data_IF_623514814939
#
_entry.id   IF_623514814939
#
_cell.length_a   1.000
_cell.length_b   1.000
_cell.length_c   1.000
_cell.angle_alpha   90.00
_cell.angle_beta   90.00
_cell.angle_gamma   90.00
#
_symmetry.space_group_name_H-M   'P 1'
#
loop_
_entity.id
_entity.type
_entity.pdbx_description
1 polymer ?
#
# COMPACT_ATOMS: atom_id res chain seq x y z
N UNK A 1 16.66 0.71 -9.56
CA UNK A 1 16.84 0.09 -8.05
C UNK A 1 17.16 -1.50 -8.22
N UNK A 2 16.90 -2.03 -9.21
CA UNK A 2 16.82 -3.23 -8.90
C UNK A 2 18.53 -3.68 -9.88
N UNK A 3 18.60 -2.93 -10.31
CA UNK A 3 20.32 -3.23 -10.69
C UNK A 3 21.20 -2.87 -9.53
N UNK A 4 21.08 -1.63 -8.70
CA UNK A 4 21.97 -1.75 -6.94
C UNK A 4 21.98 -2.60 -6.24
N UNK A 5 20.56 -3.07 -6.13
CA UNK A 5 20.05 -4.38 -5.56
C UNK A 5 21.28 -5.71 -6.35
N UNK A 6 20.91 -6.20 -7.38
CA UNK A 6 21.50 -6.95 -8.03
C UNK A 6 23.11 -7.50 -7.70
N UNK A 7 23.67 -6.19 -7.79
CA UNK A 7 25.05 -5.25 -7.44
C UNK A 7 25.53 -5.64 -6.37
N UNK A 8 24.48 -4.98 -5.62
CA UNK A 8 24.65 -5.12 -4.03
C UNK A 8 24.57 -7.04 -3.34
N UNK A 9 23.48 -7.57 -4.02
CA UNK A 9 23.80 -8.91 -3.67
C UNK A 9 24.86 -9.94 -4.52
N UNK A 10 25.56 -9.60 -5.76
CA UNK A 10 26.61 -10.08 -6.55
C UNK A 10 27.59 -9.66 -5.11
N UNK A 11 28.07 -8.46 -4.36
CA UNK A 11 28.86 -7.89 -3.89
C UNK A 11 29.11 -8.97 -2.47
N UNK A 12 28.28 -9.17 -1.94
CA UNK A 12 27.69 -9.42 -0.87
C UNK A 12 28.34 -11.27 -0.86
N UNK A 13 28.07 -11.88 -1.66
CA UNK A 13 28.53 -13.18 -2.07
C UNK A 13 29.76 -13.46 -2.51
N UNK A 14 30.82 -12.28 -3.09
CA UNK A 14 31.94 -12.34 -3.03
C UNK A 14 32.93 -11.93 -1.35
N UNK A 15 32.00 -11.34 -0.70
CA UNK A 15 32.72 -10.46 -0.02
C UNK A 15 32.20 -11.83 1.69
N UNK A 16 31.04 -12.82 1.40
CA UNK A 16 31.03 -14.06 1.85
C UNK A 16 31.94 -15.22 1.78
N UNK A 17 32.42 -15.55 0.61
CA UNK A 17 33.72 -16.28 0.13
C UNK A 17 35.32 -15.58 0.28
N UNK A 18 35.35 -14.61 0.70
CA UNK A 18 36.68 -14.02 1.31
C UNK A 18 36.71 -14.43 2.71
N UNK A 19 37.86 -15.06 3.06
CA UNK A 19 38.03 -14.76 4.57
C UNK A 19 38.39 -13.68 5.29
N UNK A 20 38.95 -12.28 4.98
CA UNK A 20 39.63 -11.31 5.26
C UNK A 20 38.41 -10.47 5.39
N UNK A 21 37.37 -10.57 3.79
CA UNK A 21 36.86 -9.08 4.37
C UNK A 21 35.46 -9.83 4.69
N UNK A 22 35.03 -10.68 4.89
CA UNK A 22 34.07 -11.70 6.00
C UNK A 22 34.34 -10.84 7.54
N UNK A 23 35.39 -10.96 7.95
CA UNK A 23 35.29 -10.22 9.47
C UNK A 23 34.72 -8.72 9.31
N UNK A 24 34.26 -8.11 8.72
CA UNK A 24 33.79 -6.53 8.82
C UNK A 24 32.48 -6.69 7.94
N UNK A 25 31.86 -8.21 7.61
CA UNK A 25 30.59 -7.98 7.03
C UNK A 25 29.02 -7.37 7.64
N UNK A 26 29.47 -7.35 9.04
CA UNK A 26 28.52 -6.54 9.54
C UNK A 26 28.31 -5.16 9.56
N UNK A 27 29.64 -4.55 9.02
CA UNK A 27 29.48 -2.66 8.74
C UNK A 27 29.70 -2.72 7.54
N UNK A 28 30.33 -3.83 6.40
CA UNK A 28 29.36 -3.80 4.99
C UNK A 28 28.71 -3.48 4.77
N UNK A 29 27.54 -4.43 5.43
CA UNK A 29 26.30 -5.04 5.29
C UNK A 29 25.71 -3.55 5.57
N UNK A 30 25.79 -3.10 6.95
CA UNK A 30 25.34 -1.50 7.16
C UNK A 30 25.68 -0.30 6.18
N UNK A 31 26.62 -0.28 5.87
CA UNK A 31 26.79 0.84 5.02
C UNK A 31 26.63 0.82 3.69
N UNK A 32 26.06 -0.27 3.01
CA UNK A 32 25.42 -0.68 2.02
C UNK A 32 24.16 -0.54 2.06
N UNK A 33 23.44 -1.15 2.97
CA UNK A 33 21.89 -0.60 3.54
C UNK A 33 21.57 0.97 3.25
N UNK A 34 22.72 1.22 4.21
CA UNK A 34 22.68 3.38 4.15
C UNK A 34 22.34 3.98 2.47
N UNK A 35 23.68 3.41 1.58
CA UNK A 35 24.00 3.55 0.43
C UNK A 35 22.81 3.38 -0.48
N UNK A 36 22.35 2.52 0.06
CA UNK A 36 21.04 1.98 -1.26
C UNK A 36 19.44 3.07 -0.69
N UNK A 37 19.49 2.98 0.82
CA UNK A 37 18.38 4.17 0.78
C UNK A 37 18.61 5.31 0.54
N UNK A 38 19.79 6.01 0.47
CA UNK A 38 20.04 7.48 -0.02
C UNK A 38 19.72 6.94 -1.72
N UNK A 39 19.61 6.02 -2.06
CA UNK A 39 18.90 6.02 -3.69
C UNK A 39 17.60 5.91 -3.71
N UNK A 40 17.11 5.11 -2.75
CA UNK A 40 15.72 4.95 -2.63
C UNK A 40 15.35 6.28 -2.62
N UNK A 41 15.44 7.00 -1.48
CA UNK A 41 14.98 8.49 -1.57
C UNK A 41 15.00 9.29 -2.39
N UNK A 42 16.04 9.37 -3.51
CA UNK A 42 16.59 10.38 -4.42
C UNK A 42 15.40 9.72 -5.61
N UNK A 43 15.19 8.42 -5.81
CA UNK A 43 14.40 7.60 -6.91
C UNK A 43 12.68 8.40 -6.46
N UNK A 44 12.66 7.62 -4.71
CA UNK A 44 11.29 8.02 -4.36
C UNK A 44 10.83 9.50 -4.78
N UNK A 45 11.85 10.65 -4.52
CA UNK A 45 11.29 11.90 -5.11
C UNK A 45 11.57 12.15 -6.89
N UNK A 46 12.17 11.66 -7.43
CA UNK A 46 12.63 11.92 -8.63
C UNK A 46 10.90 11.05 -9.10
N UNK A 47 10.58 10.05 -9.39
CA UNK A 47 9.54 9.33 -9.62
C UNK A 47 8.02 9.88 -9.07
N UNK A 48 8.14 10.92 -7.81
CA UNK A 48 7.20 11.84 -7.76
C UNK A 48 6.46 12.88 -8.28
N UNK A 49 8.00 13.65 -8.31
CA UNK A 49 8.17 15.02 -9.65
C UNK A 49 7.96 14.97 -10.85
N UNK A 50 8.49 13.66 -11.40
CA UNK A 50 8.17 13.45 -12.79
C UNK A 50 6.33 13.02 -12.68
N UNK A 51 6.26 12.35 -12.00
CA UNK A 51 4.63 11.82 -11.97
C UNK A 51 4.07 13.55 -12.18
N UNK A 52 3.97 14.45 -11.08
CA UNK A 52 4.11 15.61 -10.84
C UNK A 52 3.88 16.55 -11.96
N UNK A 53 4.80 16.64 -12.68
CA UNK A 53 4.91 17.25 -14.08
C UNK A 53 4.03 17.37 -14.89
N UNK A 54 3.99 15.56 -15.12
CA UNK A 54 4.19 15.20 -16.18
C UNK A 54 2.58 14.18 -15.89
N UNK A 55 2.12 14.31 -15.03
CA UNK A 55 0.25 13.46 -14.37
C UNK A 55 -0.81 13.96 -15.72
N UNK A 56 -0.62 14.49 -16.64
CA UNK A 56 -1.58 14.49 -18.05
C UNK A 56 -1.26 13.19 -19.06
N UNK A 57 0.07 12.96 -19.07
CA UNK A 57 0.06 11.55 -19.82
C UNK A 57 -0.47 10.11 -19.65
N UNK A 58 -0.80 9.38 -20.94
CA UNK A 58 -1.38 8.03 -20.41
C UNK A 58 -0.69 7.38 -19.07
N UNK A 59 0.49 7.17 -19.27
CA UNK A 59 1.34 5.87 -18.34
C UNK A 59 1.74 7.21 -17.37
N UNK A 60 1.62 7.87 -17.16
CA UNK A 60 2.31 8.70 -16.10
C UNK A 60 2.12 8.24 -14.42
N UNK A 61 0.72 7.47 -14.18
CA UNK A 61 0.64 7.24 -12.70
C UNK A 61 1.08 5.34 -12.76
N UNK A 62 1.22 4.99 -14.26
CA UNK A 62 1.52 3.71 -14.31
C UNK A 62 3.05 3.57 -14.38
N UNK A 63 4.13 4.30 -15.04
CA UNK A 63 5.22 5.03 -14.46
C UNK A 63 5.68 5.17 -13.22
N UNK A 64 5.19 5.85 -12.79
CA UNK A 64 5.04 6.12 -11.35
C UNK A 64 5.41 4.79 -10.37
N UNK A 65 4.10 4.46 -10.26
CA UNK A 65 4.03 3.18 -9.01
C UNK A 65 4.89 2.00 -9.63
N UNK A 66 5.55 2.04 -10.72
CA UNK A 66 6.16 0.94 -11.44
C UNK A 66 7.59 1.36 -10.51
N UNK A 67 7.99 2.72 -10.35
CA UNK A 67 9.36 3.31 -9.72
C UNK A 67 9.11 2.92 -8.30
N UNK A 68 8.30 3.59 -8.09
CA UNK A 68 7.68 3.53 -6.32
C UNK A 68 8.21 1.44 -5.64
N UNK A 69 7.40 0.72 -6.72
CA UNK A 69 7.86 -0.45 -5.90
C UNK A 69 9.23 -1.07 -5.97
N UNK A 70 9.87 -1.00 -6.95
CA UNK A 70 11.19 -0.53 -7.49
C UNK A 70 12.22 0.02 -6.11
N UNK A 71 11.55 1.11 -5.60
CA UNK A 71 12.24 1.66 -4.07
C UNK A 71 11.58 0.91 -3.22
N UNK A 72 10.63 0.41 -2.93
CA UNK A 72 10.10 -0.10 -1.79
C UNK A 72 10.51 -1.98 -2.00
N UNK A 73 10.87 -2.49 -3.17
CA UNK A 73 11.64 -3.20 -3.00
C UNK A 73 13.16 -3.57 -2.87
N UNK A 74 13.42 -2.68 -3.15
CA UNK A 74 15.48 -2.01 -2.42
C UNK A 74 15.24 -1.74 -1.01
N UNK A 75 14.69 -0.84 0.13
CA UNK A 75 13.91 -0.63 0.34
C UNK A 75 14.55 -1.63 1.76
N UNK A 76 12.76 -2.87 1.47
CA UNK A 76 12.85 -4.51 1.86
C UNK A 76 14.23 -4.98 2.20
N UNK A 77 15.33 -5.26 0.92
CA UNK A 77 16.46 -5.40 0.69
C UNK A 77 17.38 -4.45 1.54
N UNK A 78 17.40 -3.46 1.66
CA UNK A 78 18.29 -2.55 3.10
C UNK A 78 18.18 -3.18 3.95
N UNK A 79 16.48 -3.14 4.25
CA UNK A 79 16.44 -3.75 6.01
C UNK A 79 16.80 -4.77 6.11
N UNK A 80 16.33 -6.33 5.58
CA UNK A 80 16.80 -7.22 5.62
C UNK A 80 18.34 -7.73 5.65
N UNK A 81 19.11 -6.44 5.21
CA UNK A 81 20.76 -6.78 5.71
C UNK A 81 21.19 -6.36 7.05
N UNK A 82 20.38 -5.33 7.71
CA UNK A 82 20.36 -4.91 8.70
C UNK A 82 19.79 -5.76 10.08
N UNK A 83 18.77 -6.14 9.73
CA UNK A 83 17.64 -6.73 10.97
C UNK A 83 18.47 -7.82 11.78
N UNK A 84 19.37 -8.79 10.59
CA UNK A 84 20.08 -10.12 10.82
C UNK A 84 21.73 -9.51 12.01
N UNK A 85 21.99 -7.63 11.79
CA UNK A 85 23.10 -7.43 12.74
C UNK A 85 22.92 -7.81 14.28
N UNK A 86 23.59 -8.38 14.89
CA UNK A 86 23.52 -8.45 16.55
C UNK A 86 24.13 -7.10 17.27
N UNK A 87 25.06 -6.79 16.93
CA UNK A 87 25.39 -5.48 17.36
C UNK A 87 24.68 -4.50 17.00
N UNK A 88 23.96 -3.66 18.40
CA UNK A 88 23.08 -2.03 17.74
C UNK A 88 24.06 -0.74 17.79
N UNK A 89 25.30 -1.23 18.28
CA UNK A 89 25.95 0.33 18.43
C UNK A 89 26.77 0.08 17.17
N UNK A 90 26.88 -0.24 16.18
CA UNK A 90 27.46 -0.12 15.35
C UNK A 90 26.87 0.88 14.58
N UNK A 91 27.86 1.67 13.52
CA UNK A 91 27.04 2.89 12.82
C UNK A 91 27.76 2.74 11.29
N UNK A 92 27.45 3.98 10.76
CA UNK A 92 27.87 3.85 9.19
C UNK A 92 29.14 4.41 9.38
N UNK A 93 29.93 4.26 8.78
CA UNK A 93 31.52 4.66 8.66
C UNK A 93 31.38 6.27 8.05
N UNK A 94 30.29 6.51 7.18
CA UNK A 94 30.27 7.92 6.73
C UNK A 94 30.08 8.76 7.35
N UNK A 95 28.43 8.48 7.72
CA UNK A 95 27.68 9.37 8.29
C UNK A 95 27.47 9.09 9.93
N UNK A 96 27.90 8.07 10.26
CA UNK A 96 27.98 8.11 11.99
C UNK A 96 26.24 7.89 12.06
N UNK A 97 25.59 7.21 11.05
CA UNK A 97 24.15 6.77 11.42
C UNK A 97 24.41 5.29 12.20
N UNK A 98 23.43 5.37 13.77
CA UNK A 98 23.25 4.24 14.07
C UNK A 98 22.55 2.77 12.97
N UNK A 99 22.78 1.62 13.57
CA UNK A 99 21.91 0.70 12.85
C UNK A 99 20.16 1.12 13.07
N UNK A 100 20.19 1.66 14.21
CA UNK A 100 18.73 2.23 14.77
C UNK A 100 17.91 3.19 13.79
N UNK A 101 18.56 3.98 13.56
CA UNK A 101 18.57 4.97 12.46
C UNK A 101 18.33 4.58 10.96
N UNK A 102 19.15 3.59 10.74
CA UNK A 102 19.50 3.27 9.11
C UNK A 102 17.81 2.11 9.27
N UNK A 103 17.62 1.36 10.19
CA UNK A 103 16.59 0.63 10.26
C UNK A 103 15.09 1.42 10.23
N UNK A 104 14.64 1.97 10.43
CA UNK A 104 14.01 3.17 10.76
C UNK A 104 13.71 3.94 9.61
N UNK A 105 15.03 4.32 8.86
CA UNK A 105 15.15 4.70 7.63
C UNK A 105 14.84 3.83 6.49
N UNK A 106 14.50 2.69 6.34
CA UNK A 106 14.24 1.65 5.90
C UNK A 106 12.73 1.32 5.60
N UNK A 107 11.99 1.16 7.21
CA UNK A 107 11.02 1.39 7.23
C UNK A 107 10.05 2.48 6.88
N UNK A 108 11.15 3.50 6.91
CA UNK A 108 10.08 5.15 6.59
C UNK A 108 10.02 5.13 4.92
N UNK A 109 10.90 4.32 4.32
CA UNK A 109 11.24 4.32 3.01
C UNK A 109 10.06 3.57 2.51
N UNK A 110 9.78 2.17 2.84
CA UNK A 110 8.81 1.23 2.64
C UNK A 110 7.20 1.89 2.66
N UNK A 111 7.26 2.37 4.32
CA UNK A 111 5.64 3.18 4.51
C UNK A 111 5.66 4.22 3.56
N UNK A 112 6.54 5.07 2.81
CA UNK A 112 6.34 6.13 1.88
C UNK A 112 5.93 5.66 0.50
N UNK A 113 6.41 4.69 0.05
CA UNK A 113 6.14 3.98 -0.87
C UNK A 113 4.69 3.23 -0.77
N UNK A 114 4.31 2.63 0.21
CA UNK A 114 2.86 2.06 0.36
C UNK A 114 1.76 3.13 0.40
N UNK A 115 2.23 4.67 0.79
CA UNK A 115 1.09 5.22 0.96
C UNK A 115 0.84 5.85 -0.34
N UNK A 116 2.38 6.51 -1.22
CA UNK A 116 2.21 7.13 -2.24
C UNK A 116 1.30 5.82 -2.97
N UNK A 117 2.03 4.86 -3.41
CA UNK A 117 1.42 4.09 -4.13
C UNK A 117 -0.33 3.12 -4.18
N UNK A 118 -0.95 3.62 -2.84
CA UNK A 118 -2.32 3.57 -2.25
C UNK A 118 -3.16 4.42 -2.77
N UNK A 119 -2.49 6.18 -2.88
CA UNK A 119 -3.71 7.38 -3.24
C UNK A 119 -3.91 7.49 -4.43
N UNK A 120 -5.34 7.73 -4.86
CA UNK A 120 -5.31 8.37 -5.75
C UNK A 120 -4.96 9.22 -7.08
N UNK A 121 -5.05 8.71 -7.97
CA UNK A 121 -4.23 9.49 -8.73
C UNK A 121 -4.70 9.75 -10.26
N UNK A 122 -4.76 11.23 -11.21
CA UNK A 122 -4.97 11.31 -12.45
C UNK A 122 -3.90 10.78 -13.56
N UNK A 123 -4.47 10.60 -14.47
CA UNK A 123 -4.03 10.38 -15.89
C UNK A 123 -5.16 10.49 -16.67
N UNK A 124 -4.30 10.87 -17.98
CA UNK A 124 -5.38 10.77 -19.65
C UNK A 124 -5.49 10.05 -20.14
N UNK A 125 -6.76 9.42 -19.95
CA UNK A 125 -7.48 8.08 -20.42
C UNK A 125 -8.63 8.73 -21.75
N UNK A 126 -8.44 8.26 -22.84
CA UNK A 126 -9.51 9.00 -24.14
C UNK A 126 -10.24 10.33 -23.81
N UNK A 127 -9.50 11.09 -23.68
CA UNK A 127 -10.17 12.61 -23.55
C UNK A 127 -10.43 13.03 -22.27
N UNK A 128 -10.50 12.03 -20.86
CA UNK A 128 -10.85 12.28 -19.96
C UNK A 128 -9.88 12.27 -18.98
N UNK A 129 -9.59 12.73 -17.67
CA UNK A 129 -8.75 12.77 -16.36
C UNK A 129 -9.59 11.75 -14.92
N UNK A 130 -9.91 10.56 -15.62
CA UNK A 130 -10.34 9.52 -14.41
C UNK A 130 -9.26 9.74 -12.91
N UNK A 131 -9.89 10.16 -12.26
CA UNK A 131 -8.81 9.59 -10.85
C UNK A 131 -9.19 8.40 -10.60
N UNK A 132 -8.10 7.46 -10.20
CA UNK A 132 -8.54 6.12 -10.25
C UNK A 132 -7.34 5.73 -9.06
N UNK A 133 -7.32 4.43 -8.78
CA UNK A 133 -6.69 3.80 -7.98
C UNK A 133 -5.66 3.10 -8.51
N UNK A 134 -4.40 2.09 -7.91
CA UNK A 134 -3.99 0.80 -8.33
C UNK A 134 -4.75 -0.26 -8.45
N UNK A 135 -5.35 -1.29 -9.18
CA UNK A 135 -5.84 -2.26 -8.88
C UNK A 135 -6.28 -2.42 -7.77
N UNK A 136 -7.25 -3.34 -7.15
CA UNK A 136 -7.38 -4.16 -5.79
C UNK A 136 -6.34 -4.98 -5.69
N UNK A 137 -6.31 -6.02 -6.73
CA UNK A 137 -5.59 -7.06 -6.56
C UNK A 137 -3.58 -6.40 -6.08
N UNK A 138 -3.45 -4.99 -6.53
CA UNK A 138 -1.90 -5.02 -6.50
C UNK A 138 -1.77 -4.26 -4.78
N UNK A 139 -2.88 -3.25 -5.20
CA UNK A 139 -3.69 -2.52 -3.43
C UNK A 139 -3.38 -3.52 -2.03
N UNK A 140 -4.07 -4.54 -2.22
CA UNK A 140 -4.09 -5.24 -0.79
C UNK A 140 -2.78 -5.82 -0.78
N UNK A 141 -1.79 -6.34 -1.36
CA UNK A 141 -0.49 -6.64 -0.95
C UNK A 141 0.22 -5.12 -0.32
N UNK A 142 0.17 -4.33 -0.76
CA UNK A 142 0.92 -2.69 -0.48
C UNK A 142 0.66 -2.60 0.84
N UNK A 143 -0.85 -3.05 1.33
CA UNK A 143 -1.51 -2.52 2.99
C UNK A 143 -0.88 -3.23 3.59
N UNK A 144 -0.80 -4.80 3.39
CA UNK A 144 -0.50 -6.07 3.98
C UNK A 144 1.34 -5.57 4.44
N UNK A 145 2.18 -4.87 3.62
CA UNK A 145 3.59 -4.69 3.89
C UNK A 145 3.42 -3.23 4.57
N UNK A 146 2.62 -2.41 4.39
CA UNK A 146 2.09 -0.99 5.25
C UNK A 146 1.84 -1.81 6.99
N UNK A 147 1.23 -2.68 7.01
CA UNK A 147 0.82 -2.80 8.28
C UNK A 147 1.90 -3.74 8.91
N UNK A 148 2.40 -4.21 8.23
CA UNK A 148 4.02 -5.16 8.94
C UNK A 148 4.52 -4.39 9.28
N UNK A 149 5.33 -3.39 8.49
CA UNK A 149 6.70 -2.38 8.45
C UNK A 149 5.63 -1.12 9.52
N UNK A 150 5.10 -1.34 9.59
CA UNK A 150 4.40 0.32 10.68
C UNK A 150 4.18 -0.76 12.07
N UNK A 151 4.23 -2.30 12.19
CA UNK A 151 4.21 -2.80 13.62
C UNK A 151 5.79 -2.47 13.72
N UNK A 152 6.58 -2.65 13.21
CA UNK A 152 7.92 -2.93 13.40
C UNK A 152 8.32 -1.54 13.81
N UNK A 153 8.25 -0.58 12.99
CA UNK A 153 8.20 0.93 13.30
C UNK A 153 7.84 0.77 15.01
N UNK A 154 6.23 0.99 15.21
CA UNK A 154 6.33 0.91 16.33
C UNK A 154 6.71 0.09 17.69
N UNK A 155 7.64 -1.28 17.34
CA UNK A 155 8.51 -2.13 18.10
C UNK A 155 9.31 -0.60 18.32
N UNK A 156 10.25 -0.39 17.69
CA UNK A 156 11.43 0.08 17.73
C UNK A 156 11.01 1.67 18.38
N UNK A 157 10.24 2.20 18.25
CA UNK A 157 9.73 3.66 18.56
C UNK A 157 8.32 3.85 18.53
N UNK A 158 7.50 3.59 19.47
CA UNK A 158 6.35 3.59 19.56
C UNK A 158 5.36 4.76 19.72
N UNK A 159 6.03 6.04 19.93
CA UNK A 159 5.54 7.31 19.86
C UNK A 159 5.78 8.25 18.12
N UNK A 160 6.41 7.22 17.58
CA UNK A 160 6.72 7.78 15.95
C UNK A 160 5.54 8.00 15.69
N UNK A 161 5.47 9.11 14.69
CA UNK A 161 3.90 8.65 13.94
C UNK A 161 4.52 8.87 12.50
N UNK A 162 3.55 7.48 11.57
CA UNK A 162 2.94 7.01 10.88
C UNK A 162 2.46 7.42 9.69
N UNK A 163 2.66 7.71 8.86
CA UNK A 163 2.14 8.44 7.75
C UNK A 163 1.03 7.42 7.43
N UNK A 164 -0.21 8.07 7.40
CA UNK A 164 -1.74 7.02 7.44
C UNK A 164 -1.80 6.75 5.65
N UNK A 165 -1.73 5.11 5.33
CA UNK A 165 -1.97 4.78 4.20
C UNK A 165 -3.91 4.93 4.07
N UNK A 166 -3.85 5.36 2.49
CA UNK A 166 -5.47 5.64 2.15
C UNK A 166 -5.61 3.94 2.63
N UNK A 167 -6.62 3.45 2.99
CA UNK A 167 -7.21 2.55 3.03
C UNK A 167 -8.58 2.66 2.02
N UNK A 168 -8.64 1.68 1.05
CA UNK A 168 -10.07 1.33 0.86
C UNK A 168 -10.63 0.26 2.07
N UNK A 169 -11.27 0.77 2.97
CA UNK A 169 -11.12 0.66 3.64
C UNK A 169 -11.01 -1.31 4.11
N UNK A 170 -10.40 -1.49 4.95
CA UNK A 170 -10.96 -2.57 5.90
C UNK A 170 -11.96 -3.13 6.34
N UNK A 171 -12.58 -2.19 5.63
CA UNK A 171 -14.66 -2.51 5.46
C UNK A 171 -15.26 -2.08 4.28
N UNK A 172 -14.79 -3.42 3.48
CA UNK A 172 -14.87 -2.96 1.65
C UNK A 172 -16.42 -3.87 1.92
N UNK A 173 -17.23 -2.87 1.10
CA UNK A 173 -18.16 -3.82 0.43
C UNK A 173 -18.08 -5.23 0.01
N UNK A 174 -17.76 -5.98 0.64
CA UNK A 174 -17.14 -7.83 -0.17
C UNK A 174 -18.19 -7.87 -1.27
N UNK A 175 -19.39 -8.26 -1.09
CA UNK A 175 -20.49 -8.60 -1.69
C UNK A 175 -20.49 -7.61 -2.95
N UNK A 176 -20.87 -6.51 -2.56
CA UNK A 176 -21.21 -5.46 -3.51
C UNK A 176 -20.07 -5.23 -4.51
N UNK A 177 -18.74 -5.29 -4.29
CA UNK A 177 -17.59 -5.53 -5.13
C UNK A 177 -17.38 -6.30 -5.51
N UNK A 178 -17.31 -7.97 -5.08
CA UNK A 178 -17.96 -8.94 -6.11
C UNK A 178 -18.60 -9.11 -7.08
N UNK A 179 -20.04 -8.30 -6.88
CA UNK A 179 -20.89 -8.41 -7.32
C UNK A 179 -20.94 -7.49 -8.88
N UNK A 180 -20.01 -6.16 -8.23
CA UNK A 180 -19.45 -4.94 -9.60
C UNK A 180 -18.38 -5.37 -10.09
N UNK A 181 -17.41 -6.21 -9.64
CA UNK A 181 -16.24 -6.24 -10.32
C UNK A 181 -15.46 -5.24 -9.84
N UNK A 182 -15.32 -4.46 -8.78
CA UNK A 182 -14.36 -3.07 -8.73
C UNK A 182 -15.02 -2.45 -7.10
N UNK A 183 -13.97 -1.94 -6.03
CA UNK A 183 -14.62 -1.69 -4.94
C UNK A 183 -14.56 -0.01 -5.37
N UNK A 184 -13.87 -0.10 -6.76
CA UNK A 184 -14.17 2.00 -7.18
C UNK A 184 -14.76 1.96 -8.25
N UNK A 185 -16.31 1.57 -8.55
CA UNK A 185 -17.52 1.81 -8.84
C UNK A 185 -18.53 2.48 -8.52
N UNK A 186 -19.47 3.46 -9.25
CA UNK A 186 -20.42 4.50 -9.03
C UNK A 186 -21.10 3.64 -8.10
N UNK A 187 -21.89 2.74 -8.00
CA UNK A 187 -22.47 1.28 -7.58
C UNK A 187 -21.77 1.19 -6.09
N UNK A 188 -20.73 1.09 -6.05
CA UNK A 188 -20.16 0.73 -4.54
C UNK A 188 -19.87 2.11 -4.12
N UNK A 189 -19.37 3.19 -4.53
CA UNK A 189 -19.47 4.43 -3.87
C UNK A 189 -21.02 4.71 -3.44
N UNK A 190 -21.81 5.28 -3.61
CA UNK A 190 -23.16 4.94 -3.64
C UNK A 190 -23.39 3.91 -2.08
N UNK A 191 -23.33 2.85 -2.09
CA UNK A 191 -23.32 1.96 -1.08
C UNK A 191 -22.53 2.18 0.34
N UNK A 192 -21.40 2.42 -0.10
CA UNK A 192 -20.11 2.89 1.04
C UNK A 192 -20.86 4.32 1.65
N UNK A 193 -21.10 5.20 1.15
CA UNK A 193 -21.85 6.66 1.73
C UNK A 193 -23.02 6.31 2.47
N UNK A 194 -23.76 5.58 1.75
CA UNK A 194 -25.15 4.87 2.78
C UNK A 194 -24.33 3.82 3.62
N UNK A 195 -23.54 3.24 4.06
CA UNK A 195 -22.76 2.75 5.08
C UNK A 195 -22.67 3.70 6.40
N UNK A 196 -21.92 4.82 5.64
CA UNK A 196 -21.25 5.48 6.81
C UNK A 196 -22.20 6.82 6.92
N UNK A 197 -22.90 7.20 6.10
CA UNK A 197 -23.38 8.32 6.73
C UNK A 197 -24.62 7.88 7.26
N UNK A 198 -25.19 6.72 7.32
CA UNK A 198 -26.73 6.09 7.80
C UNK A 198 -26.57 5.29 8.96
N UNK A 199 -26.18 4.26 8.02
CA UNK A 199 -26.44 2.88 8.60
C UNK A 199 -25.43 2.61 10.18
N UNK A 200 -24.36 3.44 10.10
CA UNK A 200 -23.01 3.55 11.28
C UNK A 200 -23.58 4.07 12.16
N UNK A 201 -24.78 5.12 11.98
CA UNK A 201 -24.98 6.41 13.04
C UNK A 201 -26.19 5.31 13.64
N UNK A 202 -26.59 4.64 12.86
CA UNK A 202 -27.90 3.74 13.92
C UNK A 202 -27.41 2.71 14.36
N UNK A 203 -27.59 2.52 15.92
CA UNK A 203 -27.62 0.80 16.38
C UNK A 203 -27.66 -0.03 15.51
N UNK A 204 -29.07 -0.29 14.85
CA UNK A 204 -29.20 -1.65 13.90
C UNK A 204 -28.37 -1.53 13.04
N UNK A 205 -27.98 -0.52 12.29
CA UNK A 205 -27.22 -0.43 11.59
C UNK A 205 -25.48 -0.44 11.96
N UNK A 206 -25.47 -0.21 12.77
CA UNK A 206 -24.39 -0.98 13.23
C UNK A 206 -24.10 -2.67 13.43
N UNK A 207 -25.08 -3.36 14.31
CA UNK A 207 -25.65 -4.56 14.10
C UNK A 207 -24.86 -5.10 12.96
N UNK A 208 -25.91 -4.53 11.84
CA UNK A 208 -25.90 -5.13 10.51
C UNK A 208 -24.53 -4.91 9.84
N UNK A 209 -23.86 -4.05 9.98
CA UNK A 209 -22.42 -3.98 9.49
C UNK A 209 -21.64 -4.27 10.71
N UNK A 210 -21.44 -4.92 11.18
CA UNK A 210 -20.89 -5.97 12.15
C UNK A 210 -21.06 -7.47 11.71
N UNK A 211 -21.86 -7.92 11.49
CA UNK A 211 -22.51 -9.57 10.57
C UNK A 211 -22.09 -9.24 9.53
N UNK A 212 -22.59 -7.91 8.44
CA UNK A 212 -21.49 -8.01 7.15
C UNK A 212 -20.25 -8.19 7.40
N UNK A 213 -19.43 -7.91 8.05
CA UNK A 213 -18.15 -7.78 7.88
C UNK A 213 -17.47 -9.16 8.53
N UNK A 214 -18.32 -9.90 9.27
CA UNK A 214 -18.03 -11.20 10.22
C UNK A 214 -18.09 -11.91 8.76
N UNK A 215 -19.33 -12.21 8.48
CA UNK A 215 -19.17 -13.13 7.61
C UNK A 215 -19.24 -12.88 6.32
N UNK A 216 -19.41 -11.92 5.67
CA UNK A 216 -19.57 -11.99 3.90
C UNK A 216 -17.59 -12.01 3.29
N UNK A 217 -16.99 -12.09 4.31
CA UNK A 217 -15.13 -12.23 3.81
C UNK A 217 -15.41 -13.58 3.48
N UNK A 218 -15.95 -14.80 4.31
CA UNK A 218 -16.30 -16.05 4.24
C UNK A 218 -17.28 -16.89 2.29
N UNK A 219 -18.10 -15.95 3.02
CA UNK A 219 -19.33 -16.21 1.58
C UNK A 219 -18.10 -15.75 0.31
N UNK A 220 -17.90 -15.05 -0.04
CA UNK A 220 -16.94 -14.31 -1.42
C UNK A 220 -15.88 -14.88 -1.59
N UNK A 221 -15.27 -15.53 -0.58
CA UNK A 221 -14.14 -16.70 -0.80
C UNK A 221 -14.56 -18.30 -1.01
N UNK A 222 -16.06 -18.42 -0.62
CA UNK A 222 -16.38 -19.63 -1.20
C UNK A 222 -16.83 -19.33 -2.54
N UNK A 223 -17.79 -18.43 -2.67
CA UNK A 223 -18.55 -18.29 -3.76
C UNK A 223 -18.44 -17.04 -4.71
N UNK A 224 -17.84 -16.25 -4.37
CA UNK A 224 -17.78 -14.88 -5.32
C UNK A 224 -16.99 -14.96 -6.70
N UNK A 225 -16.22 -16.60 -6.79
CA UNK A 225 -16.46 -17.15 -8.53
C UNK A 225 -17.49 -17.58 -9.09
N UNK A 226 -18.32 -18.01 -8.57
CA UNK A 226 -19.46 -18.32 -9.37
C UNK A 226 -20.36 -17.45 -9.82
N UNK A 227 -20.59 -17.45 -11.22
CA UNK A 227 -21.85 -16.78 -11.89
C UNK A 227 -23.05 -16.62 -11.15
N UNK A 228 -23.35 -17.48 -10.64
CA UNK A 228 -24.71 -17.64 -10.11
C UNK A 228 -24.53 -16.47 -8.94
N UNK A 229 -23.54 -16.51 -8.04
CA UNK A 229 -23.27 -16.01 -7.15
C UNK A 229 -23.91 -14.05 -7.72
N UNK A 230 -23.35 -13.60 -8.59
CA UNK A 230 -23.43 -12.31 -8.99
C UNK A 230 -24.80 -12.02 -9.62
N UNK A 231 -25.52 -13.38 -10.34
CA UNK A 231 -26.82 -13.42 -10.90
C UNK A 231 -27.79 -13.21 -9.59
N UNK A 232 -27.76 -13.70 -8.20
CA UNK A 232 -28.78 -13.32 -7.23
C UNK A 232 -28.62 -11.76 -6.97
N UNK A 233 -27.50 -11.72 -6.32
CA UNK A 233 -27.34 -10.30 -5.57
C UNK A 233 -26.85 -9.11 -6.27
N UNK A 234 -26.96 -9.00 -7.85
CA UNK A 234 -26.73 -8.14 -8.28
C UNK A 234 -28.13 -7.29 -8.72
N UNK A 235 -29.69 -8.32 -8.93
CA UNK A 235 -30.61 -7.43 -8.55
C UNK A 235 -30.92 -6.60 -7.57
N UNK A 236 -30.76 -7.30 -6.58
CA UNK A 236 -31.19 -6.52 -5.00
C UNK A 236 -30.32 -5.46 -5.05
N UNK A 237 -28.52 -5.80 -5.45
CA UNK A 237 -28.06 -4.61 -5.24
C UNK A 237 -28.17 -3.42 -5.83
N UNK A 238 -28.90 -3.71 -7.53
CA UNK A 238 -29.21 -2.26 -8.22
C UNK A 238 -30.34 -1.66 -8.08
N UNK A 239 -31.39 -2.39 -7.22
CA UNK A 239 -32.41 -1.60 -6.80
C UNK A 239 -32.31 -0.95 -5.80
N UNK A 240 -31.27 -1.22 -4.84
CA UNK A 240 -30.75 -0.30 -3.67
C UNK A 240 -30.31 0.65 -3.67
N UNK A 241 -29.16 0.44 -4.84
CA UNK A 241 -28.53 1.84 -5.72
C UNK A 241 -29.37 2.81 -5.89
N UNK A 242 -29.87 2.17 -6.76
CA UNK A 242 -31.28 3.25 -7.44
C UNK A 242 -31.41 3.84 -6.91
N UNK A 243 -32.50 3.48 -5.51
CA UNK A 243 -33.07 4.28 -4.78
C UNK A 243 -32.39 4.92 -4.03
N UNK A 244 -30.99 4.35 -3.28
CA UNK A 244 -30.14 5.88 -2.51
C UNK A 244 -29.78 6.61 -3.42
N UNK A 245 -29.30 6.71 -4.57
CA UNK A 245 -29.20 7.68 -5.43
C UNK A 245 -30.70 8.51 -5.48
N UNK A 246 -31.69 8.10 -5.91
CA UNK A 246 -33.15 8.93 -5.99
C UNK A 246 -33.27 9.54 -4.16
N UNK A 247 -32.50 9.43 -3.98
CA UNK A 247 -32.44 9.73 -2.25
C UNK A 247 -31.18 10.58 -1.96
N UNK A 248 -30.07 10.94 -2.95
CA UNK A 248 -29.32 12.07 -3.14
C UNK A 248 -28.16 11.60 -2.62
N UNK A 249 -27.60 10.34 -2.64
CA UNK A 249 -26.54 9.54 -2.63
C UNK A 249 -25.64 10.24 -3.59
N UNK A 250 -24.47 10.76 -3.54
CA UNK A 250 -23.53 10.75 -4.81
C UNK A 250 -23.27 9.38 -5.46
N UNK A 251 -22.83 8.71 -6.68
CA UNK A 251 -21.85 8.37 -7.02
C UNK A 251 -20.23 8.71 -7.68
N UNK A 252 -20.30 9.49 -7.03
CA UNK A 252 -18.53 10.40 -7.36
C UNK A 252 -17.83 9.53 -6.38
N UNK A 253 -16.45 9.65 -6.55
CA UNK A 253 -15.52 8.69 -5.83
C UNK A 253 -15.44 9.83 -4.13
N UNK A 254 -15.66 8.26 -3.46
CA UNK A 254 -15.55 8.73 -1.89
C UNK A 254 -14.48 7.52 -1.10
N UNK A 255 -14.39 8.59 0.16
CA UNK A 255 -12.92 7.73 1.04
C UNK A 255 -13.81 7.61 2.08
N UNK A 256 -14.06 6.78 2.82
CA UNK A 256 -14.90 6.11 3.90
C UNK A 256 -14.62 6.59 5.22
N UNK A 257 -15.94 6.94 5.67
CA UNK A 257 -15.85 8.05 7.01
C UNK A 257 -15.03 6.91 7.90
N UNK A 258 -14.24 7.40 8.76
CA UNK A 258 -13.84 6.48 10.65
C UNK A 258 -14.94 6.64 11.14
N UNK A 259 -15.65 5.44 11.58
CA UNK A 259 -16.30 5.60 12.53
C UNK A 259 -16.34 4.36 13.62
#
# INVERSE_FOLDING_TARGET
MDDIVKGSKNALKIIEENKELKVNINQIKLDMAYDILMSCYEMFRFALNHYNEFWELENSASEMWNREAAVLNAAEYAATLIEGIPDDKIKTTISGETKKDVLLSAYDAIILCCVTICQTRSYKDLNSYPKTWIKDEYRNNYVQIYDKYSAKIKEIDPNKEIKKIQRTGNQGCYIATCVYGSYDCPEVWTLRRFRDNDLAKKWYGKLFIHIYYSISPTIVKLFGKSKWFKSIFKPSLDKLVKRLKEQGYESSPYDDQTW
#
